data_IF_456818337182
#
_entry.id   IF_456818337182
#
_cell.length_a   1.000
_cell.length_b   1.000
_cell.length_c   1.000
_cell.angle_alpha   90.00
_cell.angle_beta   90.00
_cell.angle_gamma   90.00
#
_symmetry.space_group_name_H-M   'P 1'
#
loop_
_entity.id
_entity.type
_entity.pdbx_description
1 polymer ?
#
# COMPACT_ATOMS: atom_id res chain seq x y z
N UNK A 1 -21.98 5.10 -9.84
CA UNK A 1 -22.62 6.36 -10.56
C UNK A 1 -23.96 5.31 -11.39
N UNK A 2 -23.53 5.48 -12.81
CA UNK A 2 -24.52 4.78 -13.54
C UNK A 2 -24.54 3.34 -13.50
N UNK A 3 -23.95 2.30 -13.01
CA UNK A 3 -24.37 1.14 -12.18
C UNK A 3 -25.11 0.91 -11.20
N UNK A 4 -24.47 1.97 -10.12
CA UNK A 4 -25.40 2.05 -9.26
C UNK A 4 -26.79 2.42 -9.26
N UNK A 5 -27.02 2.89 -10.11
CA UNK A 5 -28.67 3.20 -10.18
C UNK A 5 -29.49 2.64 -11.35
N UNK A 6 -28.86 1.84 -11.85
CA UNK A 6 -29.00 0.95 -12.74
C UNK A 6 -29.21 1.28 -14.18
N UNK A 7 -28.41 2.34 -14.89
CA UNK A 7 -28.45 3.26 -15.90
C UNK A 7 -27.64 2.98 -17.17
N UNK A 8 -27.77 2.88 -18.06
CA UNK A 8 -27.01 3.08 -19.24
C UNK A 8 -25.76 3.87 -18.90
N UNK A 9 -24.27 4.22 -19.39
CA UNK A 9 -23.27 5.24 -19.24
C UNK A 9 -24.12 6.47 -19.90
N UNK A 10 -24.28 6.09 -21.12
CA UNK A 10 -24.73 6.95 -22.10
C UNK A 10 -26.20 7.87 -22.00
N UNK A 11 -26.92 7.36 -20.95
CA UNK A 11 -28.02 7.74 -20.48
C UNK A 11 -27.92 8.56 -19.42
N UNK A 12 -27.43 8.27 -18.36
CA UNK A 12 -26.31 9.33 -17.47
C UNK A 12 -25.72 10.68 -18.14
N UNK A 13 -25.05 10.33 -19.37
CA UNK A 13 -24.30 11.42 -19.56
C UNK A 13 -24.81 12.30 -20.73
N UNK A 14 -25.70 11.71 -21.36
CA UNK A 14 -26.30 12.83 -22.00
C UNK A 14 -27.80 13.39 -21.62
N UNK A 15 -28.38 13.03 -20.73
CA UNK A 15 -29.80 13.26 -19.91
C UNK A 15 -29.71 14.23 -18.98
N UNK A 16 -29.23 15.43 -19.04
CA UNK A 16 -28.54 16.78 -18.27
C UNK A 16 -30.05 16.47 -16.91
N UNK A 17 -31.41 16.26 -17.41
CA UNK A 17 -32.68 15.66 -16.42
C UNK A 17 -32.35 14.93 -15.86
N UNK A 18 -31.75 14.04 -15.96
CA UNK A 18 -31.17 12.99 -15.01
C UNK A 18 -30.18 12.96 -14.23
N UNK A 19 -29.63 14.01 -14.26
CA UNK A 19 -28.23 14.39 -13.96
C UNK A 19 -29.00 15.30 -12.63
N UNK A 20 -29.61 15.90 -13.05
CA UNK A 20 -30.78 17.21 -12.34
C UNK A 20 -31.08 16.53 -11.04
N UNK A 21 -32.09 15.49 -11.12
CA UNK A 21 -32.79 14.70 -10.56
C UNK A 21 -31.97 13.92 -9.57
N UNK A 22 -30.74 13.40 -10.17
CA UNK A 22 -29.91 12.64 -8.65
C UNK A 22 -29.25 13.72 -7.89
N UNK A 23 -29.20 14.82 -8.40
CA UNK A 23 -28.28 15.93 -7.05
C UNK A 23 -29.56 16.44 -6.54
N UNK A 24 -30.66 16.21 -6.51
CA UNK A 24 -32.02 16.62 -5.95
C UNK A 24 -32.28 15.73 -5.02
N UNK A 25 -32.20 14.56 -5.51
CA UNK A 25 -31.99 13.33 -4.34
C UNK A 25 -31.07 13.12 -3.50
N UNK A 26 -29.50 13.36 -3.95
CA UNK A 26 -28.65 13.38 -2.82
C UNK A 26 -28.85 14.38 -1.60
N UNK A 27 -29.32 15.69 -2.21
CA UNK A 27 -29.52 16.87 -1.29
C UNK A 27 -30.70 16.26 -0.25
N UNK A 28 -31.60 15.74 -1.05
CA UNK A 28 -33.09 15.02 -0.10
C UNK A 28 -32.66 13.94 0.99
N UNK A 29 -31.73 13.44 0.90
CA UNK A 29 -31.07 12.26 1.49
C UNK A 29 -30.20 12.69 2.20
N UNK A 30 -29.42 13.70 2.20
CA UNK A 30 -28.24 14.40 3.21
C UNK A 30 -29.15 15.18 4.14
N UNK A 31 -30.25 15.74 3.49
CA UNK A 31 -30.59 16.66 4.56
C UNK A 31 -32.02 15.60 5.52
N UNK A 32 -32.22 14.63 4.96
CA UNK A 32 -32.69 13.32 6.08
C UNK A 32 -31.98 12.81 7.02
N UNK A 33 -30.64 13.34 6.68
CA UNK A 33 -29.28 12.38 7.87
C UNK A 33 -28.92 11.20 7.31
N UNK A 34 -29.24 10.24 5.63
CA UNK A 34 -29.28 8.90 5.49
C UNK A 34 -27.54 9.19 5.15
N UNK A 35 -27.20 10.02 4.42
CA UNK A 35 -26.21 10.13 3.77
C UNK A 35 -25.57 11.64 5.07
N UNK A 36 -24.10 11.19 4.78
CA UNK A 36 -23.20 11.48 5.30
C UNK A 36 -22.45 13.27 4.79
N UNK A 37 -22.58 13.98 5.55
CA UNK A 37 -22.45 15.76 4.99
C UNK A 37 -21.36 15.73 3.98
N UNK A 38 -21.05 16.68 3.52
CA UNK A 38 -20.49 17.13 2.30
C UNK A 38 -18.78 17.22 2.91
N UNK A 39 -17.79 16.55 2.59
CA UNK A 39 -16.25 16.50 2.91
C UNK A 39 -16.02 17.86 2.23
N UNK A 40 -15.12 18.50 3.26
CA UNK A 40 -14.60 19.27 2.48
C UNK A 40 -13.45 19.22 1.43
N UNK A 41 -12.91 18.04 1.12
CA UNK A 41 -12.34 17.58 -0.15
C UNK A 41 -13.43 17.50 -1.10
N UNK A 42 -14.44 17.04 -1.14
CA UNK A 42 -15.85 16.87 -2.02
C UNK A 42 -16.28 18.09 -2.53
N UNK A 43 -16.30 19.30 -1.59
CA UNK A 43 -16.93 20.45 -1.60
C UNK A 43 -15.40 21.32 -2.92
N UNK A 44 -14.27 20.94 -2.85
CA UNK A 44 -13.08 21.97 -3.10
C UNK A 44 -12.78 20.97 -4.60
N UNK A 45 -13.38 19.79 -4.78
CA UNK A 45 -13.50 18.98 -5.91
C UNK A 45 -14.98 18.66 -6.92
N UNK A 46 -15.74 19.78 -6.28
CA UNK A 46 -17.26 19.73 -7.41
C UNK A 46 -16.61 20.66 -8.89
N UNK A 47 -16.87 19.79 -9.91
CA UNK A 47 -16.47 20.17 -11.12
C UNK A 47 -15.30 20.31 -11.50
N UNK A 48 -14.56 19.13 -10.50
CA UNK A 48 -12.98 18.79 -11.35
C UNK A 48 -12.90 17.61 -11.47
N UNK A 49 -12.79 17.24 -13.18
CA UNK A 49 -12.43 15.78 -13.52
C UNK A 49 -11.49 15.04 -12.13
N UNK A 50 -11.53 14.05 -11.94
CA UNK A 50 -10.69 13.55 -10.92
C UNK A 50 -9.47 12.57 -11.91
N UNK A 51 -8.57 14.02 -11.12
CA UNK A 51 -7.24 13.39 -11.93
C UNK A 51 -6.62 12.37 -11.99
N UNK A 52 -6.26 11.31 -13.00
CA UNK A 52 -6.01 9.91 -13.37
C UNK A 52 -4.26 10.87 -12.78
N UNK A 53 -4.40 9.82 -11.55
CA UNK A 53 -3.13 9.63 -10.87
C UNK A 53 -2.55 8.66 -11.65
N UNK A 54 -1.50 8.48 -12.74
CA UNK A 54 -0.69 8.02 -13.30
C UNK A 54 -0.20 7.10 -12.65
N UNK A 55 0.55 7.35 -11.19
CA UNK A 55 1.64 7.17 -10.41
C UNK A 55 0.83 6.00 -9.42
N UNK A 56 -0.56 6.33 -9.31
CA UNK A 56 -0.90 4.81 -8.22
C UNK A 56 -0.50 3.46 -8.48
N UNK A 57 -0.58 3.29 -9.37
CA UNK A 57 -0.46 1.80 -9.68
C UNK A 57 1.57 0.90 -9.35
N UNK A 58 2.29 2.58 -9.74
CA UNK A 58 3.42 2.58 -9.61
C UNK A 58 3.89 2.29 -8.17
N UNK A 59 3.49 3.09 -7.16
CA UNK A 59 3.30 2.99 -5.64
C UNK A 59 3.09 1.68 -5.27
N UNK A 60 1.79 1.07 -6.08
CA UNK A 60 1.65 0.32 -5.19
C UNK A 60 3.12 -1.40 -5.41
N UNK A 61 3.26 -0.88 -6.90
CA UNK A 61 4.69 -1.93 -7.11
C UNK A 61 5.67 -1.40 -6.44
N UNK A 62 6.39 -0.34 -6.31
CA UNK A 62 7.41 -0.19 -5.19
C UNK A 62 7.17 -0.74 -3.96
N UNK A 63 5.89 -0.49 -3.30
CA UNK A 63 5.93 -0.71 -2.09
C UNK A 63 5.52 -2.38 -2.05
N UNK A 64 5.17 -2.81 -2.62
CA UNK A 64 5.33 -4.45 -2.58
C UNK A 64 6.93 -4.71 -2.48
N UNK A 65 7.57 -4.42 -3.36
CA UNK A 65 8.81 -4.81 -3.84
C UNK A 65 9.78 -4.18 -2.50
N UNK A 66 9.50 -3.20 -1.77
CA UNK A 66 10.15 -2.32 -0.70
C UNK A 66 9.65 -3.64 0.72
N UNK A 67 8.23 -3.99 0.66
CA UNK A 67 8.30 -4.76 1.86
C UNK A 67 8.95 -6.30 1.00
N UNK A 68 9.22 -6.66 0.40
CA UNK A 68 9.75 -7.82 0.33
C UNK A 68 11.37 -7.91 -0.13
N UNK A 69 11.86 -6.91 -0.23
CA UNK A 69 13.57 -6.59 0.11
C UNK A 69 14.08 -6.31 1.08
N UNK A 70 12.74 -5.56 2.40
CA UNK A 70 12.71 -5.58 3.72
C UNK A 70 12.68 -6.73 4.28
N UNK A 71 11.96 -8.08 4.38
CA UNK A 71 11.91 -9.08 4.60
C UNK A 71 13.29 -9.99 4.33
N UNK A 72 13.74 -9.92 3.14
CA UNK A 72 14.61 -10.46 2.35
C UNK A 72 16.10 -9.71 3.36
N UNK A 73 16.14 -8.90 3.66
CA UNK A 73 17.63 -8.05 4.37
C UNK A 73 16.97 -8.63 5.86
N UNK A 74 16.10 -8.84 6.59
CA UNK A 74 15.80 -9.07 7.88
C UNK A 74 16.67 -10.59 7.80
N UNK A 75 16.62 -11.06 6.75
CA UNK A 75 16.55 -12.59 6.71
C UNK A 75 18.06 -13.16 6.63
N UNK A 76 18.41 -11.91 5.79
CA UNK A 76 20.03 -11.87 5.21
C UNK A 76 20.79 -11.46 6.59
N UNK A 77 20.64 -10.69 7.30
CA UNK A 77 21.31 -10.06 8.38
C UNK A 77 21.25 -11.16 9.72
N UNK A 78 19.97 -11.25 9.99
CA UNK A 78 19.98 -12.97 10.59
C UNK A 78 20.83 -13.98 10.42
N UNK A 79 20.88 -14.36 8.78
CA UNK A 79 21.79 -15.72 8.74
C UNK A 79 23.69 -14.86 8.79
N UNK A 80 23.66 -13.76 8.40
CA UNK A 80 25.12 -13.27 8.41
C UNK A 80 25.18 -13.20 10.02
N UNK A 81 24.71 -12.79 11.20
CA UNK A 81 24.71 -12.68 12.67
C UNK A 81 24.91 -14.38 12.96
N UNK A 82 24.37 -15.48 12.23
CA UNK A 82 24.37 -16.72 12.70
C UNK A 82 25.77 -17.36 12.43
N UNK A 83 26.33 -17.02 10.99
CA UNK A 83 27.37 -17.20 10.40
C UNK A 83 28.62 -17.07 11.42
N UNK A 84 28.39 -15.22 11.90
CA UNK A 84 29.57 -14.80 12.30
C UNK A 84 29.77 -15.28 13.78
N UNK A 85 28.28 -15.85 14.43
CA UNK A 85 28.96 -16.34 15.83
C UNK A 85 29.60 -17.87 15.53
N UNK A 86 29.06 -18.46 14.59
CA UNK A 86 29.80 -19.80 14.21
C UNK A 86 31.46 -20.11 14.19
N UNK A 87 31.29 -18.66 13.14
CA UNK A 87 33.11 -18.76 13.57
C UNK A 87 34.11 -18.01 14.39
N UNK A 88 33.02 -17.27 15.51
CA UNK A 88 33.99 -16.89 16.37
C UNK A 88 34.32 -18.44 17.18
N UNK A 89 33.23 -19.09 17.60
CA UNK A 89 33.00 -20.37 18.09
C UNK A 89 34.59 -21.35 17.73
N UNK A 90 34.40 -21.02 16.55
CA UNK A 90 35.84 -21.77 15.59
C UNK A 90 37.29 -21.05 16.34
N UNK A 91 36.98 -19.92 15.94
CA UNK A 91 38.49 -19.33 16.60
C UNK A 91 38.57 -19.59 18.23
N UNK A 92 37.73 -19.69 18.99
CA UNK A 92 37.78 -19.85 20.31
C UNK A 92 38.45 -21.26 20.31
N UNK A 93 37.85 -22.43 19.63
CA UNK A 93 38.42 -23.79 19.61
C UNK A 93 39.87 -23.68 19.33
N UNK A 94 40.14 -22.96 17.82
CA UNK A 94 41.12 -22.93 17.64
C UNK A 94 42.58 -22.67 18.10
N UNK A 95 42.13 -21.53 18.84
CA UNK A 95 43.00 -20.80 20.32
C UNK A 95 43.55 -21.71 21.21
N UNK A 96 42.69 -22.26 21.48
CA UNK A 96 42.31 -23.61 22.83
C UNK A 96 43.12 -24.76 22.01
N UNK A 97 42.93 -24.83 21.35
CA UNK A 97 43.89 -26.01 20.36
C UNK A 97 45.34 -26.13 19.99
N UNK A 98 45.61 -25.00 19.82
CA UNK A 98 46.86 -23.98 19.66
C UNK A 98 47.22 -24.12 21.10
N UNK A 99 46.67 -23.41 21.95
CA UNK A 99 47.82 -23.14 23.46
C UNK A 99 47.78 -24.62 24.34
N UNK A 100 47.02 -25.34 23.78
CA UNK A 100 47.48 -27.10 24.08
C UNK A 100 48.24 -27.68 22.97
N UNK A 101 48.96 -27.41 22.15
CA UNK A 101 49.67 -27.61 20.94
C UNK A 101 49.52 -28.79 20.43
N UNK A 102 47.98 -28.95 20.51
CA UNK A 102 47.37 -30.03 19.63
C UNK A 102 47.13 -29.72 17.71
N UNK A 103 47.47 -28.50 17.25
CA UNK A 103 47.70 -28.17 15.79
C UNK A 103 48.64 -28.47 14.29
N UNK A 104 48.43 -29.42 14.17
CA UNK A 104 49.23 -29.57 13.18
C UNK A 104 50.00 -28.46 11.78
N UNK A 105 51.11 -28.40 12.08
CA UNK A 105 51.89 -27.16 11.13
C UNK A 105 51.87 -27.31 9.82
#
# INVERSE_FOLDING_TARGET
>A
MAKGIGCGKSALNQNPALKKALKALEGDLRDRGVLPPLTENAKKNEGKPQAYDNTANRKMLDSKRVSSLEAENIELKAKVKELEKRLERFGDLSETLSELGLMPR
#
